data_IF_596360907792
#
_entry.id   IF_596360907792
#
_cell.length_a   1.000
_cell.length_b   1.000
_cell.length_c   1.000
_cell.angle_alpha   90.00
_cell.angle_beta   90.00
_cell.angle_gamma   90.00
#
_symmetry.space_group_name_H-M   'P 1'
#
loop_
_entity.id
_entity.type
_entity.pdbx_description
1 polymer ?
#
# COMPACT_ATOMS: atom_id res chain seq x y z
N UNK A 1 16.99 12.35 -14.66
CA UNK A 1 16.63 11.06 -15.28
C UNK A 1 16.23 9.68 -13.78
N UNK A 2 17.72 9.64 -13.53
CA UNK A 2 18.30 8.47 -12.40
C UNK A 2 17.36 8.77 -11.21
N UNK A 3 16.60 9.37 -10.67
CA UNK A 3 15.77 9.31 -9.64
C UNK A 3 14.43 8.98 -9.87
N UNK A 4 13.74 9.20 -10.93
CA UNK A 4 12.34 8.58 -11.48
C UNK A 4 12.05 7.30 -11.83
N UNK A 5 13.07 6.24 -12.05
CA UNK A 5 13.10 5.02 -12.27
C UNK A 5 13.39 4.10 -10.94
N UNK A 6 14.17 5.26 -9.94
CA UNK A 6 14.20 4.23 -8.87
C UNK A 6 12.97 4.89 -7.89
N UNK A 7 12.28 5.75 -7.97
CA UNK A 7 10.97 5.95 -7.11
C UNK A 7 9.92 4.63 -7.81
N UNK A 8 9.96 4.44 -8.69
CA UNK A 8 9.08 3.25 -9.32
C UNK A 8 9.20 1.77 -8.89
N UNK A 9 10.36 1.55 -8.28
CA UNK A 9 10.32 0.81 -7.74
C UNK A 9 10.54 0.85 -5.99
N UNK A 10 11.29 1.49 -5.64
CA UNK A 10 11.09 1.98 -4.07
C UNK A 10 10.44 2.18 -3.81
N UNK A 11 8.91 2.78 -4.06
CA UNK A 11 7.39 2.84 -3.15
C UNK A 11 6.69 1.74 -2.82
N UNK A 12 7.10 0.22 -4.50
CA UNK A 12 6.15 -0.49 -3.98
C UNK A 12 6.77 -1.54 -3.59
N UNK A 13 7.93 -1.64 -3.54
CA UNK A 13 8.99 -2.42 -2.29
C UNK A 13 8.71 -2.16 -0.66
N UNK A 14 8.72 -0.52 -0.32
CA UNK A 14 8.26 0.15 0.91
C UNK A 14 6.66 -0.44 1.16
N UNK A 15 6.21 -0.28 0.10
CA UNK A 15 4.47 -0.72 0.64
C UNK A 15 4.81 -2.49 0.70
N UNK A 16 5.71 -2.79 0.00
CA UNK A 16 5.48 -4.60 0.28
C UNK A 16 6.17 -4.79 1.81
N UNK A 17 7.15 -4.46 2.17
CA UNK A 17 8.04 -4.39 3.25
C UNK A 17 6.77 -4.10 3.99
N UNK A 18 5.99 -2.65 4.32
CA UNK A 18 5.37 -2.34 5.24
C UNK A 18 4.10 -3.49 5.65
N UNK A 19 3.55 -3.99 4.68
CA UNK A 19 2.81 -4.86 4.94
C UNK A 19 3.40 -6.45 5.27
N UNK A 20 4.09 -6.61 4.75
CA UNK A 20 4.96 -7.78 5.14
C UNK A 20 5.55 -7.71 6.68
N UNK A 21 6.11 -6.37 7.51
CA UNK A 21 6.11 -6.38 8.92
C UNK A 21 5.04 -6.52 9.64
N UNK A 22 3.63 -5.69 8.88
CA UNK A 22 1.99 -5.54 9.49
C UNK A 22 2.30 -7.32 9.37
N UNK A 23 1.87 -7.90 8.82
CA UNK A 23 1.57 -9.25 8.90
C UNK A 23 2.10 -9.94 9.67
N UNK A 24 3.96 -10.21 9.79
CA UNK A 24 4.15 -10.59 10.78
C UNK A 24 3.92 -10.41 12.15
N UNK A 25 3.58 -8.84 12.47
CA UNK A 25 3.68 -8.59 13.98
C UNK A 25 1.98 -8.82 13.89
N UNK A 26 0.87 -9.35 13.08
CA UNK A 26 -0.70 -9.73 13.68
C UNK A 26 0.11 -11.20 13.97
N UNK A 27 0.41 -11.70 13.69
CA UNK A 27 0.74 -12.84 13.29
C UNK A 27 1.29 -13.70 14.37
N UNK A 28 2.27 -12.92 14.85
CA UNK A 28 2.67 -12.90 16.04
C UNK A 28 2.48 -12.55 18.11
N UNK A 29 1.34 -11.11 17.73
CA UNK A 29 0.37 -10.65 18.68
C UNK A 29 -1.12 -11.76 19.28
N UNK A 30 -1.20 -11.96 19.96
CA UNK A 30 -2.31 -12.10 20.58
C UNK A 30 -3.33 -11.05 20.63
N UNK A 31 -3.09 -9.61 20.32
CA UNK A 31 -3.88 -8.65 20.74
C UNK A 31 -4.20 -7.66 19.34
N UNK A 32 -5.47 -7.46 19.26
CA UNK A 32 -5.96 -7.10 18.57
C UNK A 32 -5.43 -6.15 17.82
N UNK A 33 -5.64 -5.80 16.43
CA UNK A 33 -4.91 -5.44 15.48
C UNK A 33 -4.62 -3.55 16.01
N UNK A 34 -5.67 -3.18 16.37
CA UNK A 34 -5.88 -1.75 16.85
C UNK A 34 -5.16 -1.46 17.87
N UNK A 35 -4.76 -2.41 18.85
CA UNK A 35 -4.31 -2.30 20.36
C UNK A 35 -2.67 -3.17 20.50
N UNK A 36 -2.62 -3.55 19.37
CA UNK A 36 -1.10 -4.79 19.20
C UNK A 36 -0.48 -3.57 18.52
N UNK A 37 1.28 -4.09 18.61
CA UNK A 37 2.27 -3.87 17.73
C UNK A 37 1.74 -3.09 16.13
N UNK A 38 1.05 -3.87 15.95
CA UNK A 38 0.84 -3.56 14.50
C UNK A 38 0.29 -2.52 13.67
N UNK A 39 -0.82 -1.85 15.07
CA UNK A 39 -1.41 -0.48 15.11
C UNK A 39 -1.07 0.65 13.77
N UNK A 40 0.56 1.18 14.07
CA UNK A 40 1.32 1.87 13.32
C UNK A 40 1.44 1.62 11.79
N UNK A 41 2.14 0.75 11.82
CA UNK A 41 2.20 0.24 10.34
C UNK A 41 0.89 -0.16 9.74
N UNK A 42 -0.09 -0.45 10.25
CA UNK A 42 -1.68 -0.81 9.52
C UNK A 42 -1.97 0.25 9.33
N UNK A 43 -2.15 1.37 10.37
CA UNK A 43 -2.95 2.51 9.84
C UNK A 43 -1.63 3.13 8.65
N UNK A 44 -0.26 3.22 8.87
CA UNK A 44 -0.18 4.16 7.59
C UNK A 44 -0.39 2.86 6.40
N UNK A 45 -0.43 1.81 6.17
CA UNK A 45 -1.20 0.83 4.90
C UNK A 45 -2.94 1.28 4.50
N UNK A 46 -3.44 1.89 5.74
CA UNK A 46 -4.67 1.66 5.43
C UNK A 46 -5.33 3.43 4.69
N UNK A 47 -4.61 3.99 5.70
CA UNK A 47 -4.41 5.47 4.94
C UNK A 47 -3.60 5.33 3.15
N UNK A 48 -2.35 4.62 2.88
CA UNK A 48 -1.49 5.05 1.85
C UNK A 48 -2.55 4.10 0.97
N UNK A 49 -3.53 3.54 0.98
CA UNK A 49 -4.11 2.81 0.29
C UNK A 49 -5.77 3.08 0.20
N UNK A 50 -6.56 4.29 0.70
CA UNK A 50 -7.50 4.72 1.12
C UNK A 50 -8.20 4.23 0.02
N UNK A 51 -8.66 4.28 -1.61
CA UNK A 51 -9.32 3.94 -2.46
C UNK A 51 -9.94 2.22 -1.96
N UNK A 52 -8.08 1.08 -1.46
CA UNK A 52 -8.07 0.25 -2.21
C UNK A 52 -8.91 -0.52 -0.49
N UNK A 53 -8.11 0.41 0.22
CA UNK A 53 -8.70 0.21 1.90
C UNK A 53 -10.18 -0.51 2.29
N UNK A 54 -10.81 0.77 1.94
CA UNK A 54 -12.41 0.83 1.84
C UNK A 54 -13.16 -0.22 1.50
N UNK A 55 -12.21 -0.74 -0.15
CA UNK A 55 -13.10 -1.97 -0.51
C UNK A 55 -12.34 -3.06 0.25
N UNK A 56 -11.36 -3.70 0.72
CA UNK A 56 -10.77 -4.47 1.68
C UNK A 56 -11.49 -4.59 2.72
N UNK A 57 -11.65 -3.83 3.46
CA UNK A 57 -12.16 -3.80 4.69
C UNK A 57 -13.87 -3.90 4.66
N UNK A 58 -14.34 -3.93 3.51
CA UNK A 58 -15.94 -4.28 3.70
C UNK A 58 -16.01 -5.54 3.48
N UNK A 59 -14.92 -6.05 2.88
CA UNK A 59 -15.10 -8.05 2.44
C UNK A 59 -14.57 -8.14 3.74
N UNK A 60 -13.47 -7.43 4.66
CA UNK A 60 -12.83 -8.08 5.91
C UNK A 60 -14.08 -8.16 7.05
N UNK A 61 -14.89 -7.35 6.85
CA UNK A 61 -16.24 -7.03 7.94
C UNK A 61 -17.22 -8.06 7.50
N UNK A 62 -17.60 -8.22 6.60
CA UNK A 62 -18.82 -9.12 5.77
C UNK A 62 -18.45 -10.67 5.93
N UNK A 63 -17.46 -11.25 5.66
CA UNK A 63 -16.85 -12.27 6.18
C UNK A 63 -15.79 -12.88 6.63
N UNK A 64 -16.11 -13.52 8.17
CA UNK A 64 -14.59 -14.27 9.02
C UNK A 64 -13.91 -15.39 8.53
N UNK A 65 -14.39 -15.74 7.47
CA UNK A 65 -13.65 -17.20 6.80
C UNK A 65 -13.13 -16.34 5.81
N UNK A 66 -13.28 -15.61 5.30
CA UNK A 66 -12.15 -14.40 4.08
C UNK A 66 -11.72 -13.38 4.27
N UNK A 67 -11.36 -13.51 5.71
CA UNK A 67 -10.36 -12.30 6.32
C UNK A 67 -9.26 -12.37 5.74
N UNK A 68 -8.43 -13.52 6.04
CA UNK A 68 -7.18 -13.76 5.30
C UNK A 68 -6.77 -13.99 3.83
N UNK A 69 -7.97 -13.71 3.08
CA UNK A 69 -7.97 -14.13 2.13
C UNK A 69 -8.14 -12.48 1.08
N UNK A 70 -8.58 -12.29 1.88
CA UNK A 70 -8.80 -10.66 1.37
C UNK A 70 -7.92 -9.87 1.89
N UNK A 71 -7.11 -10.21 2.99
CA UNK A 71 -5.67 -9.29 3.38
C UNK A 71 -4.57 -9.93 2.67
N UNK A 72 -4.41 -11.36 2.04
CA UNK A 72 -3.38 -11.12 0.94
C UNK A 72 -3.71 -10.21 -0.08
N UNK A 73 -4.76 -10.11 -0.91
CA UNK A 73 -5.49 -9.95 -2.14
C UNK A 73 -5.24 -8.28 -1.76
N UNK A 74 -5.58 -7.75 -0.54
CA UNK A 74 -5.34 -6.57 -0.45
C UNK A 74 -3.57 -5.64 -0.96
N UNK A 75 -3.14 -6.42 0.33
CA UNK A 75 -1.41 -6.62 -0.03
C UNK A 75 -1.06 -6.74 -1.53
N UNK A 76 -1.61 -7.85 -2.05
CA UNK A 76 -1.62 -7.13 -3.99
C UNK A 76 -1.86 -6.55 -4.57
N UNK A 77 -3.06 -5.84 -4.33
CA UNK A 77 -3.66 -5.18 -5.34
C UNK A 77 -3.36 -3.79 -4.46
N UNK A 78 -2.80 -3.64 -3.62
CA UNK A 78 -1.85 -2.30 -2.76
C UNK A 78 -0.66 -1.94 -3.92
N UNK A 79 0.02 -3.21 -3.63
CA UNK A 79 1.60 -2.88 -4.26
C UNK A 79 1.71 -3.02 -5.76
N UNK A 80 0.16 -3.29 -6.93
CA UNK A 80 0.01 -3.34 -7.68
C UNK A 80 -0.44 -1.56 -7.87
N UNK A 81 -1.10 -1.14 -7.01
CA UNK A 81 -1.81 -0.14 -7.31
C UNK A 81 -0.46 1.06 -7.19
N UNK A 82 0.44 0.96 -6.17
CA UNK A 82 1.74 2.08 -5.89
C UNK A 82 2.81 2.18 -6.76
N UNK A 83 2.96 0.51 -7.76
CA UNK A 83 3.50 1.09 -9.06
C UNK A 83 2.49 1.31 -9.83
N UNK A 84 1.54 1.82 -10.44
CA UNK A 84 0.98 2.44 -11.33
C UNK A 84 0.40 4.28 -11.25
N UNK A 85 0.48 4.22 -9.59
CA UNK A 85 0.53 5.56 -8.63
C UNK A 85 2.26 6.28 -9.52
N UNK A 86 2.94 5.33 -9.38
CA UNK A 86 4.61 5.45 -9.52
C UNK A 86 5.01 6.07 -10.73
N UNK A 87 4.29 5.39 -11.90
CA UNK A 87 4.53 5.28 -12.93
C UNK A 87 3.37 6.48 -14.10
N UNK A 88 2.69 6.66 -13.13
CA UNK A 88 1.74 8.03 -13.57
C UNK A 88 2.49 9.38 -13.07
N UNK A 89 2.83 9.41 -11.75
CA UNK A 89 3.70 9.94 -11.25
C UNK A 89 5.11 11.11 -12.42
N UNK A 90 5.86 9.67 -13.04
CA UNK A 90 7.01 9.90 -13.87
C UNK A 90 6.36 9.90 -14.73
N UNK A 91 5.22 10.48 -15.02
CA UNK A 91 4.38 10.79 -16.91
C UNK A 91 4.23 11.93 -16.59
N UNK A 92 3.63 12.54 -15.16
CA UNK A 92 3.30 13.81 -14.83
C UNK A 92 4.25 14.77 -14.57
N UNK A 93 5.31 14.50 -14.45
CA UNK A 93 6.49 15.11 -13.69
C UNK A 93 7.38 15.09 -15.30
N UNK A 94 7.76 14.49 -16.06
CA UNK A 94 8.05 14.51 -17.61
C UNK A 94 6.91 15.42 -18.01
N UNK A 95 5.61 15.64 -17.95
CA UNK A 95 4.58 16.44 -18.69
C UNK A 95 5.14 17.70 -18.51
N UNK A 96 5.10 17.91 -17.10
CA UNK A 96 5.26 19.29 -16.41
C UNK A 96 6.47 20.09 -16.89
N UNK A 97 7.79 19.53 -16.75
CA UNK A 97 9.18 19.11 -17.06
C UNK A 97 9.89 19.70 -18.21
N UNK A 98 8.41 19.36 -19.30
CA UNK A 98 8.61 19.23 -21.11
C UNK A 98 8.03 20.76 -21.55
N UNK A 99 7.20 21.40 -20.45
CA UNK A 99 6.69 22.94 -20.66
C UNK A 99 7.92 23.90 -20.32
N UNK A 100 8.49 24.54 -21.41
CA UNK A 100 9.73 25.64 -21.57
C UNK A 100 8.76 26.83 -20.90
N UNK A 101 9.14 27.38 -20.20
CA UNK A 101 8.41 28.98 -19.75
C UNK A 101 8.06 29.54 -20.69
N UNK A 102 7.25 30.25 -20.76
CA UNK A 102 6.90 31.45 -21.96
C UNK A 102 6.78 32.62 -21.08
#
# INVERSE_FOLDING_TARGET
MLNLLRARFTVPVLHALLFVTTSVLMWISSKPILDGPARLPFGILWVADLPISAIAFSVMFTSAEYGWFAWAVWGVVGTVWWYFLSRSMETLQRRFSSKPEK
#
